data_IF_585305235954
#
_entry.id   IF_585305235954
#
_cell.length_a   1.000
_cell.length_b   1.000
_cell.length_c   1.000
_cell.angle_alpha   90.00
_cell.angle_beta   90.00
_cell.angle_gamma   90.00
#
_symmetry.space_group_name_H-M   'P 1'
#
loop_
_entity.id
_entity.type
_entity.pdbx_description
1 polymer ?
#
# COMPACT_ATOMS: atom_id res chain seq x y z
N UNK A 1 23.01 -8.99 -16.15
CA UNK A 1 23.16 -7.94 -16.57
C UNK A 1 22.41 -6.89 -14.85
N UNK A 2 23.07 -5.96 -14.80
CA UNK A 2 22.05 -5.21 -13.79
C UNK A 2 21.69 -4.01 -14.93
N UNK A 3 20.08 -4.71 -14.92
CA UNK A 3 19.42 -3.61 -15.79
C UNK A 3 19.62 -2.36 -15.39
N UNK A 4 19.84 -0.94 -15.98
CA UNK A 4 19.85 0.16 -15.78
C UNK A 4 18.68 0.39 -15.48
N UNK A 5 18.05 0.43 -14.45
CA UNK A 5 17.46 1.30 -14.16
C UNK A 5 16.73 2.57 -14.12
N UNK A 6 15.88 3.03 -15.66
CA UNK A 6 16.20 4.56 -15.90
C UNK A 6 15.88 5.27 -14.09
N UNK A 7 16.56 6.38 -14.48
CA UNK A 7 16.54 7.49 -13.24
C UNK A 7 15.93 8.61 -13.72
N UNK A 8 15.12 8.84 -12.63
CA UNK A 8 13.70 9.88 -12.62
C UNK A 8 14.26 11.06 -11.96
N UNK A 9 14.46 12.11 -12.44
CA UNK A 9 14.59 13.56 -11.50
C UNK A 9 13.39 13.80 -10.68
N UNK A 10 13.74 14.34 -9.72
CA UNK A 10 12.72 14.97 -8.51
C UNK A 10 12.30 16.02 -8.87
N UNK A 11 11.26 16.84 -9.51
CA UNK A 11 10.84 17.75 -9.27
C UNK A 11 9.82 18.23 -8.23
N UNK A 12 9.03 17.54 -7.48
CA UNK A 12 8.90 17.76 -6.50
C UNK A 12 8.82 15.61 -5.92
N UNK A 13 9.14 15.11 -4.58
CA UNK A 13 8.45 13.72 -4.21
C UNK A 13 7.52 13.86 -3.28
N UNK A 14 7.04 14.87 -2.33
CA UNK A 14 5.66 15.44 -2.17
C UNK A 14 4.54 15.61 -2.73
N UNK A 15 3.86 14.82 -2.98
CA UNK A 15 2.52 15.31 -4.55
C UNK A 15 1.47 15.33 -3.73
N UNK A 16 1.10 16.54 -3.75
CA UNK A 16 -0.57 16.90 -3.34
C UNK A 16 -1.42 16.04 -3.75
N UNK A 17 -2.08 15.26 -2.15
CA UNK A 17 -2.86 14.12 -2.53
C UNK A 17 -4.51 14.80 -2.98
N UNK A 18 -5.13 13.93 -3.12
CA UNK A 18 -6.89 14.26 -3.89
C UNK A 18 -7.44 12.90 -3.58
N UNK A 19 -8.87 13.21 -4.06
CA UNK A 19 -10.24 11.81 -4.17
C UNK A 19 -9.79 10.92 -2.97
N UNK A 20 -9.30 9.44 -3.15
CA UNK A 20 -9.52 8.47 -2.57
C UNK A 20 -8.82 8.48 -1.46
N UNK A 21 -7.63 9.22 -1.33
CA UNK A 21 -6.58 9.53 0.07
C UNK A 21 -7.00 10.60 0.11
N UNK A 22 -7.78 11.76 -0.06
CA UNK A 22 -7.87 13.18 -0.11
C UNK A 22 -8.19 13.52 1.42
N UNK A 23 -8.96 13.08 2.36
CA UNK A 23 -9.43 13.19 3.58
C UNK A 23 -8.62 12.64 4.85
N UNK A 24 -7.71 11.65 4.71
CA UNK A 24 -6.77 11.37 5.50
C UNK A 24 -5.46 12.11 5.32
N UNK A 25 -4.86 12.33 4.41
CA UNK A 25 -3.59 12.53 3.56
C UNK A 25 -3.54 14.10 3.06
N UNK A 26 -2.80 14.70 3.33
CA UNK A 26 -2.15 16.03 2.41
C UNK A 26 -1.19 15.01 1.10
N UNK A 27 -0.55 14.38 1.57
CA UNK A 27 0.51 14.22 0.25
C UNK A 27 0.40 12.80 0.32
N UNK A 28 1.19 12.45 -0.72
CA UNK A 28 1.57 10.94 -1.74
C UNK A 28 3.00 10.77 -1.41
N UNK A 29 3.66 9.90 -1.25
CA UNK A 29 4.88 9.71 -1.83
C UNK A 29 5.44 8.15 -2.85
N UNK A 30 5.93 8.35 -3.81
CA UNK A 30 6.10 6.72 -4.26
C UNK A 30 7.81 7.49 -4.95
N UNK A 31 8.52 6.06 -4.72
CA UNK A 31 10.25 5.88 -5.21
C UNK A 31 10.59 5.85 -6.49
N UNK A 32 9.79 4.76 -6.86
CA UNK A 32 9.27 4.50 -8.14
C UNK A 32 8.52 5.11 -9.43
N UNK A 33 8.60 5.13 -10.24
CA UNK A 33 7.31 4.76 -11.27
C UNK A 33 7.08 3.50 -12.08
N UNK A 34 6.44 3.31 -12.28
CA UNK A 34 5.89 1.98 -12.53
C UNK A 34 6.26 1.01 -11.31
N UNK A 35 5.33 -0.33 -11.90
CA UNK A 35 6.01 -1.72 -10.58
C UNK A 35 6.69 -2.83 -11.12
N UNK A 36 7.60 -3.32 -10.84
CA UNK A 36 8.53 -4.22 -11.30
C UNK A 36 7.39 -5.79 -10.79
N UNK A 37 6.54 -5.51 -9.93
CA UNK A 37 5.43 -6.89 -9.04
C UNK A 37 4.23 -6.98 -10.44
N UNK A 38 4.48 -6.55 -11.45
CA UNK A 38 3.17 -6.27 -12.72
C UNK A 38 3.25 -7.99 -13.41
N UNK A 39 4.57 -8.44 -13.12
CA UNK A 39 4.28 -10.15 -13.72
C UNK A 39 3.40 -10.91 -12.14
N UNK A 40 3.41 -10.34 -11.31
CA UNK A 40 2.98 -11.52 -9.91
C UNK A 40 0.81 -10.93 -9.81
N UNK A 41 0.33 -11.52 -9.24
CA UNK A 41 -0.82 -11.51 -9.17
C UNK A 41 -1.39 -10.33 -9.22
N UNK A 42 -0.49 -9.27 -8.32
CA UNK A 42 -1.08 -7.85 -8.14
C UNK A 42 -1.22 -7.39 -9.53
N UNK A 43 -0.32 -7.82 -10.51
CA UNK A 43 -0.43 -6.96 -11.67
C UNK A 43 -2.02 -7.07 -12.54
N UNK A 44 -2.40 -8.03 -12.35
CA UNK A 44 -4.00 -8.57 -12.58
C UNK A 44 -4.76 -7.84 -12.41
N UNK A 45 -4.95 -6.93 -11.07
CA UNK A 45 -5.76 -6.05 -10.46
C UNK A 45 -5.38 -4.59 -10.29
N UNK A 46 -3.98 -4.61 -10.65
CA UNK A 46 -3.43 -3.09 -10.55
C UNK A 46 -4.04 -2.11 -11.16
N UNK A 47 -4.79 -1.15 -10.41
CA UNK A 47 -5.67 0.03 -10.74
C UNK A 47 -4.95 1.30 -11.47
N UNK A 48 -3.37 1.37 -10.73
CA UNK A 48 -2.23 2.13 -11.42
C UNK A 48 -1.79 2.15 -13.01
N UNK A 49 -1.65 0.39 -13.61
CA UNK A 49 -1.84 0.45 -14.62
C UNK A 49 -2.46 1.20 -15.79
N UNK A 50 -3.85 1.81 -15.41
CA UNK A 50 -4.70 2.82 -16.07
C UNK A 50 -4.53 4.38 -15.23
N UNK A 51 -3.72 4.65 -15.23
CA UNK A 51 -3.16 6.17 -14.76
C UNK A 51 -2.21 6.20 -16.01
N UNK A 52 -2.72 7.19 -17.21
CA UNK A 52 -2.03 7.70 -18.33
C UNK A 52 -1.00 8.69 -17.89
N UNK A 53 -0.77 9.51 -17.00
CA UNK A 53 0.03 9.78 -16.22
C UNK A 53 1.37 9.38 -15.79
N UNK A 54 1.08 8.04 -15.37
CA UNK A 54 2.31 7.23 -15.40
C UNK A 54 2.90 6.33 -16.33
N UNK A 55 1.70 5.87 -16.87
CA UNK A 55 2.26 4.61 -17.83
C UNK A 55 2.64 5.37 -19.29
N UNK A 56 1.74 6.48 -19.25
CA UNK A 56 1.85 7.24 -20.88
C UNK A 56 1.95 6.21 -22.07
N UNK A 57 0.63 5.37 -21.84
CA UNK A 57 0.49 4.13 -22.98
C UNK A 57 1.07 3.45 -23.02
N UNK A 58 2.86 2.91 -22.11
CA UNK A 58 3.25 1.87 -22.38
C UNK A 58 2.95 1.05 -21.88
N UNK A 59 3.26 -0.85 -21.80
CA UNK A 59 2.75 -1.40 -21.07
C UNK A 59 3.05 -1.73 -19.32
N UNK A 60 2.55 -2.01 -18.35
CA UNK A 60 2.48 -1.75 -17.03
C UNK A 60 3.59 -2.63 -16.53
N UNK A 61 4.85 -2.45 -16.04
CA UNK A 61 5.70 -2.21 -15.67
C UNK A 61 6.97 -1.32 -14.73
N UNK A 62 7.96 -1.46 -13.98
CA UNK A 62 8.73 -0.41 -13.59
C UNK A 62 9.77 0.38 -14.81
N UNK A 63 9.20 1.57 -14.63
CA UNK A 63 9.71 2.68 -15.58
C UNK A 63 11.16 2.82 -15.15
N UNK A 64 11.21 3.45 -13.84
CA UNK A 64 12.37 3.97 -13.46
C UNK A 64 12.37 4.29 -11.71
N UNK A 65 13.66 4.84 -10.89
CA UNK A 65 13.55 4.69 -9.78
C UNK A 65 14.36 6.38 -9.74
N UNK A 66 13.58 7.47 -8.50
CA UNK A 66 13.95 8.35 -8.63
C UNK A 66 15.38 8.56 -7.86
N UNK A 67 15.89 9.68 -8.48
CA UNK A 67 17.21 10.06 -7.37
C UNK A 67 17.33 11.47 -6.63
N UNK A 68 18.59 11.42 -5.81
CA UNK A 68 17.70 12.40 -4.75
C UNK A 68 17.07 12.68 -3.79
N UNK A 69 16.21 11.27 -3.64
CA UNK A 69 14.87 11.42 -2.79
C UNK A 69 14.85 11.94 -1.37
N UNK A 70 16.12 12.27 -0.27
CA UNK A 70 16.63 12.65 0.56
C UNK A 70 16.66 14.69 0.58
N UNK A 71 17.11 14.86 -0.57
CA UNK A 71 17.38 16.38 -0.68
C UNK A 71 15.98 16.95 -1.49
N UNK A 72 15.48 15.99 -2.04
CA UNK A 72 13.83 16.53 -2.87
C UNK A 72 13.06 16.36 -1.55
N UNK A 73 12.99 15.61 -0.61
CA UNK A 73 11.88 15.72 0.74
C UNK A 73 12.18 16.49 1.44
N UNK A 74 13.81 17.18 2.03
CA UNK A 74 14.01 18.11 2.80
C UNK A 74 13.27 19.65 1.72
N UNK A 75 13.25 19.62 0.32
CA UNK A 75 13.07 20.40 -0.19
C UNK A 75 11.76 21.05 -0.28
N UNK A 76 11.00 19.69 -0.26
CA UNK A 76 9.35 20.04 -0.47
C UNK A 76 8.86 20.43 1.30
N UNK A 77 9.51 19.39 2.02
CA UNK A 77 9.45 19.70 3.69
C UNK A 77 9.62 21.24 4.09
N UNK A 78 10.65 21.59 4.03
CA UNK A 78 10.97 23.41 3.13
C UNK A 78 10.18 24.21 2.48
N UNK A 79 9.45 23.44 2.01
CA UNK A 79 8.59 24.38 1.36
C UNK A 79 7.21 24.53 1.92
N UNK A 80 6.55 23.18 2.94
CA UNK A 80 5.20 22.96 3.06
C UNK A 80 5.09 23.91 4.53
N UNK A 81 6.35 23.42 5.84
CA UNK A 81 6.24 23.82 6.58
C UNK A 81 7.18 25.34 7.42
N UNK A 82 7.36 25.80 6.42
CA UNK A 82 7.41 27.19 6.54
C UNK A 82 6.28 28.12 6.50
N UNK A 83 6.01 28.87 7.56
CA UNK A 83 4.54 29.84 7.56
C UNK A 83 4.86 30.82 6.39
N UNK A 84 4.41 31.26 5.10
CA UNK A 84 4.40 32.87 4.51
C UNK A 84 3.62 33.52 4.58
N UNK A 85 2.19 33.01 5.83
CA UNK A 85 1.30 33.27 6.48
C UNK A 85 0.44 32.47 7.23
N UNK A 86 0.01 32.23 8.69
CA UNK A 86 -0.45 31.63 9.37
C UNK A 86 0.23 30.07 9.91
N UNK A 87 -0.24 29.05 10.49
CA UNK A 87 0.08 27.96 10.87
C UNK A 87 0.20 27.14 9.56
N UNK A 88 1.63 26.58 9.90
CA UNK A 88 1.75 25.80 8.98
C UNK A 88 0.64 24.42 8.88
N UNK A 89 0.41 24.13 7.84
CA UNK A 89 -0.66 22.52 7.49
C UNK A 89 0.46 21.51 7.63
N UNK A 90 -0.29 20.26 8.16
CA UNK A 90 0.36 19.08 8.22
C UNK A 90 0.51 18.07 7.13
N UNK A 91 1.95 17.42 7.61
CA UNK A 91 2.85 16.70 6.38
C UNK A 91 2.25 15.11 7.00
N UNK A 92 0.91 15.00 6.33
CA UNK A 92 0.15 13.30 6.67
C UNK A 92 0.74 12.60 5.07
N UNK A 93 1.25 11.65 5.01
CA UNK A 93 1.91 10.96 3.38
C UNK A 93 1.72 9.96 3.93
N UNK A 94 1.14 9.16 2.45
CA UNK A 94 0.71 7.78 2.25
C UNK A 94 1.95 7.39 1.30
N UNK A 95 2.42 6.87 1.64
CA UNK A 95 3.81 6.10 0.88
C UNK A 95 3.24 4.70 0.05
N UNK A 96 3.43 4.66 -1.15
CA UNK A 96 2.65 3.70 -1.85
C UNK A 96 0.92 4.12 -2.29
N UNK A 97 0.96 5.30 -3.29
CA UNK A 97 -0.22 5.38 -4.05
C UNK A 97 -0.47 5.19 -5.25
N UNK A 98 0.62 4.58 -5.87
CA UNK A 98 1.04 3.83 -7.22
C UNK A 98 1.96 2.88 -7.86
N UNK A 99 2.68 2.35 -6.79
CA UNK A 99 3.99 1.94 -6.55
C UNK A 99 4.81 1.36 -5.43
N UNK A 100 4.94 0.27 -5.30
CA UNK A 100 5.62 -0.40 -4.13
C UNK A 100 6.98 0.12 -3.58
N UNK A 101 7.11 0.80 -2.30
CA UNK A 101 8.34 1.13 -1.37
C UNK A 101 9.21 0.31 -1.79
N UNK A 102 8.98 -0.98 -1.39
CA UNK A 102 9.78 -1.95 -1.09
C UNK A 102 9.81 -3.14 -2.40
N UNK A 103 9.94 -2.80 -3.73
CA UNK A 103 9.77 -3.81 -4.87
C UNK A 103 10.97 -4.44 -4.41
N UNK A 104 11.83 -5.11 -5.50
CA UNK A 104 12.96 -6.21 -5.31
C UNK A 104 13.82 -5.23 -5.59
N UNK A 105 14.24 -4.21 -6.11
CA UNK A 105 15.30 -3.41 -6.33
C UNK A 105 15.40 -2.20 -5.30
N UNK A 106 14.63 -2.43 -4.85
CA UNK A 106 15.11 -1.46 -3.23
C UNK A 106 15.80 -2.30 -2.39
N UNK A 107 15.78 -3.53 -2.36
CA UNK A 107 17.21 -4.27 -1.81
C UNK A 107 18.58 -3.84 -2.33
N UNK A 108 18.62 -3.72 -3.42
CA UNK A 108 20.28 -2.48 -3.42
C UNK A 108 20.35 -1.44 -3.88
N UNK A 109 18.71 -0.66 -4.09
CA UNK A 109 19.04 1.00 -4.63
C UNK A 109 19.03 1.83 -2.87
N UNK A 110 17.80 1.03 -2.23
CA UNK A 110 18.07 1.85 -0.85
C UNK A 110 17.38 3.23 -0.60
N UNK A 111 16.67 3.19 -1.51
CA UNK A 111 15.55 4.62 -1.85
C UNK A 111 14.75 5.43 -0.99
N UNK A 112 14.11 3.81 -1.01
CA UNK A 112 13.09 4.31 0.25
C UNK A 112 13.94 4.02 1.54
N UNK A 113 14.57 3.11 2.27
CA UNK A 113 15.67 3.44 3.51
C UNK A 113 15.49 4.89 3.26
N UNK A 114 16.88 5.87 2.39
CA UNK A 114 16.93 7.06 2.50
C UNK A 114 16.07 8.14 2.68
N UNK A 115 14.40 8.12 2.04
CA UNK A 115 13.44 8.39 2.66
C UNK A 115 13.13 8.55 4.14
N UNK A 116 13.55 7.59 4.46
CA UNK A 116 12.72 7.01 6.15
C UNK A 116 14.01 7.99 7.00
N UNK A 117 15.18 7.80 6.43
CA UNK A 117 16.45 8.69 7.05
C UNK A 117 16.35 9.72 6.71
N UNK A 118 15.76 10.53 5.84
CA UNK A 118 15.28 11.73 6.14
C UNK A 118 13.89 12.26 6.81
N UNK A 119 13.38 11.53 6.81
CA UNK A 119 11.94 11.60 7.48
C UNK A 119 12.33 11.40 9.11
N UNK A 120 13.29 10.76 9.39
CA UNK A 120 13.80 10.79 10.98
C UNK A 120 14.33 12.13 11.25
N UNK A 121 15.15 13.21 10.25
CA UNK A 121 15.85 14.07 10.87
C UNK A 121 14.58 14.90 10.51
N UNK A 122 13.99 15.03 9.47
CA UNK A 122 12.72 15.84 9.54
C UNK A 122 11.28 14.78 9.40
N UNK A 123 10.40 14.92 10.76
CA UNK A 123 9.52 14.10 10.99
C UNK A 123 8.20 14.90 10.32
N UNK A 124 7.44 14.30 9.36
CA UNK A 124 6.30 14.44 9.09
C UNK A 124 5.38 14.04 10.66
N UNK A 125 3.81 14.68 10.30
CA UNK A 125 3.10 14.74 11.40
C UNK A 125 2.45 13.24 10.84
N UNK A 126 2.40 12.64 10.01
CA UNK A 126 2.22 11.17 9.78
C UNK A 126 2.49 10.43 8.74
N UNK A 127 2.76 9.23 8.76
CA UNK A 127 3.73 8.52 7.78
C UNK A 127 2.39 6.85 7.38
N UNK A 128 2.26 6.94 6.33
CA UNK A 128 1.35 5.39 6.43
C UNK A 128 2.19 4.69 5.33
N UNK A 129 3.00 3.63 5.90
CA UNK A 129 3.88 3.02 4.82
C UNK A 129 2.68 1.25 4.29
N UNK A 130 2.45 1.65 2.96
CA UNK A 130 1.42 0.49 2.41
C UNK A 130 2.63 -0.59 1.48
N UNK A 131 3.06 -1.45 1.75
CA UNK A 131 3.59 -2.55 0.93
C UNK A 131 3.09 -3.80 0.72
N UNK A 132 3.71 -4.46 -0.08
CA UNK A 132 3.52 -6.21 -0.30
C UNK A 132 4.28 -6.78 0.02
N UNK A 133 5.76 -6.33 0.47
CA UNK A 133 6.76 -7.01 0.41
C UNK A 133 7.52 -6.91 2.09
N UNK A 134 8.06 -8.17 2.55
CA UNK A 134 8.22 -8.52 3.77
C UNK A 134 9.71 -7.34 3.57
N UNK A 135 10.65 -6.58 2.47
CA UNK A 135 11.86 -6.02 2.86
C UNK A 135 11.80 -5.26 3.56
N UNK A 136 10.72 -4.62 3.87
CA UNK A 136 10.60 -3.11 4.95
C UNK A 136 10.72 -3.39 6.20
N UNK A 137 10.79 -4.50 6.86
CA UNK A 137 11.74 -5.29 7.95
C UNK A 137 13.50 -4.76 7.76
N UNK A 138 13.51 -4.62 6.74
CA UNK A 138 15.28 -4.56 6.80
C UNK A 138 15.28 -2.63 7.24
N UNK A 139 14.40 -1.91 7.04
CA UNK A 139 14.85 -0.44 7.70
C UNK A 139 13.66 -0.64 9.09
N UNK A 140 13.19 -1.62 9.77
CA UNK A 140 12.60 -1.21 11.08
C UNK A 140 13.39 -0.30 12.42
N UNK A 141 14.32 -0.23 12.28
CA UNK A 141 15.29 0.63 12.63
C UNK A 141 14.97 2.06 12.72
N UNK A 142 14.82 2.63 11.65
CA UNK A 142 14.41 3.71 11.29
C UNK A 142 12.79 3.98 11.81
N UNK A 143 11.87 3.22 11.09
CA UNK A 143 10.53 2.82 11.51
C UNK A 143 10.22 3.06 12.55
N UNK A 144 10.94 2.39 13.75
CA UNK A 144 11.04 2.27 14.96
C UNK A 144 11.15 3.24 15.22
N UNK A 145 12.30 3.93 15.22
CA UNK A 145 12.73 5.63 15.40
C UNK A 145 11.70 6.64 15.32
N UNK A 146 11.03 7.05 13.90
CA UNK A 146 10.80 7.52 13.15
C UNK A 146 8.99 7.60 14.28
N UNK A 147 8.66 6.62 14.68
CA UNK A 147 7.44 6.63 15.44
C UNK A 147 7.67 7.14 16.93
N UNK A 148 8.68 7.25 17.29
CA UNK A 148 8.95 8.07 18.43
C UNK A 148 8.54 9.72 18.48
N UNK A 149 8.27 10.13 17.17
CA UNK A 149 8.56 11.46 16.48
C UNK A 149 7.15 11.66 15.35
N UNK A 150 6.87 10.22 15.33
CA UNK A 150 5.25 11.07 14.16
C UNK A 150 4.50 9.64 14.52
N UNK A 151 3.45 9.76 13.75
CA UNK A 151 2.17 9.19 13.33
C UNK A 151 2.76 7.79 12.07
N UNK A 152 3.55 6.41 12.77
CA UNK A 152 3.66 5.83 11.56
C UNK A 152 2.66 4.24 11.81
N UNK A 153 2.31 4.15 10.81
CA UNK A 153 1.45 2.94 10.32
C UNK A 153 2.15 2.21 9.57
N UNK A 154 2.09 0.66 9.36
CA UNK A 154 2.65 0.30 8.52
C UNK A 154 1.69 -1.07 8.28
N UNK A 155 1.49 -0.64 7.21
CA UNK A 155 0.07 -1.55 6.54
C UNK A 155 0.67 -2.59 5.07
N UNK A 156 0.70 -3.65 5.42
CA UNK A 156 1.28 -4.66 4.83
C UNK A 156 0.17 -5.39 4.31
N UNK A 157 -0.13 -5.34 2.47
CA UNK A 157 -1.34 -6.15 1.88
C UNK A 157 -1.20 -7.63 2.08
N UNK A 158 -1.96 -8.36 2.73
CA UNK A 158 -2.14 -9.60 2.68
C UNK A 158 -3.59 -10.11 1.93
N UNK A 159 -4.31 -10.30 0.89
CA UNK A 159 -4.93 -9.97 0.07
C UNK A 159 -6.09 -11.03 -0.07
N UNK A 160 -5.15 -12.38 0.09
CA UNK A 160 -5.85 -13.61 0.70
C UNK A 160 -4.90 -14.43 1.57
N UNK A 161 -5.51 -15.69 2.54
CA UNK A 161 -4.81 -16.27 2.99
C UNK A 161 -4.45 -18.08 2.30
N UNK A 162 -4.79 -17.82 0.86
CA UNK A 162 -4.04 -18.77 0.42
C UNK A 162 -2.77 -18.63 -0.24
N UNK A 163 -1.86 -19.65 -0.23
CA UNK A 163 -0.52 -19.31 -0.88
C UNK A 163 -0.82 -19.58 -2.40
N UNK A 164 -1.38 -19.80 -2.80
CA UNK A 164 -1.70 -19.62 -4.53
C UNK A 164 -3.41 -19.89 -4.58
N UNK A 165 -3.95 -19.04 -6.10
CA UNK A 165 -5.43 -19.04 -6.16
C UNK A 165 -5.03 -19.83 -7.38
N UNK A 166 -5.70 -20.98 -7.53
CA UNK A 166 -6.04 -21.60 -9.01
C UNK A 166 -6.01 -20.50 -9.91
N UNK A 167 -5.57 -20.94 -11.38
CA UNK A 167 -5.77 -20.34 -12.52
C UNK A 167 -5.22 -18.79 -12.60
N UNK A 168 -4.60 -18.18 -10.87
CA UNK A 168 -3.52 -16.81 -10.53
C UNK A 168 -2.72 -17.55 -11.21
N UNK A 169 -1.33 -15.99 -11.83
CA UNK A 169 -0.20 -15.70 -11.47
C UNK A 169 0.13 -15.90 -9.39
N UNK A 170 1.69 -16.32 -9.87
CA UNK A 170 2.21 -16.37 -8.27
C UNK A 170 2.09 -14.65 -7.63
N UNK A 171 2.04 -15.14 -6.26
CA UNK A 171 2.37 -13.99 -5.37
C UNK A 171 3.75 -13.05 -5.44
N UNK A 172 3.46 -11.93 -5.51
CA UNK A 172 4.53 -10.82 -5.60
C UNK A 172 5.82 -11.66 -4.42
N UNK A 173 5.16 -11.37 -3.55
CA UNK A 173 5.85 -12.67 -1.91
C UNK A 173 4.98 -13.29 -1.63
N UNK A 174 4.68 -14.46 -0.80
CA UNK A 174 4.18 -15.27 -0.47
C UNK A 174 3.20 -14.12 0.70
N UNK A 175 2.18 -14.64 1.18
CA UNK A 175 1.29 -14.27 2.16
C UNK A 175 1.49 -14.44 3.62
N UNK A 176 2.09 -15.53 3.54
CA UNK A 176 2.63 -16.07 4.96
C UNK A 176 3.64 -15.12 5.53
N UNK A 177 4.61 -14.98 4.93
CA UNK A 177 6.04 -14.26 4.96
C UNK A 177 5.24 -12.18 5.16
N UNK A 178 4.17 -12.13 4.61
CA UNK A 178 3.95 -11.15 4.88
C UNK A 178 3.27 -10.79 6.19
N UNK A 179 2.25 -11.52 6.57
CA UNK A 179 1.45 -11.68 7.97
C UNK A 179 2.87 -12.24 9.25
N UNK A 180 3.99 -12.71 8.70
CA UNK A 180 4.98 -12.92 9.20
C UNK A 180 5.84 -11.30 9.99
N UNK A 181 5.80 -10.55 8.46
CA UNK A 181 5.98 -8.96 8.73
C UNK A 181 5.35 -8.22 9.97
N UNK A 182 3.69 -8.76 9.91
CA UNK A 182 2.79 -7.72 10.54
C UNK A 182 3.49 -8.38 11.81
N UNK A 183 3.26 -9.42 12.28
CA UNK A 183 3.91 -9.79 13.81
C UNK A 183 5.17 -9.62 14.20
N UNK A 184 6.50 -9.52 12.94
CA UNK A 184 7.42 -8.85 13.72
C UNK A 184 7.39 -6.86 13.69
N UNK A 185 6.52 -6.56 13.14
CA UNK A 185 6.32 -5.27 13.73
C UNK A 185 5.66 -4.85 14.99
N UNK A 186 4.72 -5.39 15.16
CA UNK A 186 3.71 -5.65 16.56
C UNK A 186 4.76 -6.14 17.33
N UNK A 187 5.97 -6.44 17.93
CA UNK A 187 6.56 -7.19 18.47
C UNK A 187 7.54 -5.82 18.88
N UNK A 188 7.38 -5.22 18.07
CA UNK A 188 8.42 -3.77 18.35
C UNK A 188 7.74 -2.66 18.40
N UNK A 189 6.33 -3.08 18.51
CA UNK A 189 5.49 -1.64 19.07
C UNK A 189 5.24 -0.80 18.41
N UNK A 190 5.18 -1.36 16.98
CA UNK A 190 4.68 -0.63 15.63
C UNK A 190 3.44 -0.99 15.34
N UNK A 191 2.65 0.19 14.88
CA UNK A 191 1.26 0.43 14.91
C UNK A 191 1.38 0.11 13.38
N UNK A 192 0.59 -1.63 13.46
CA UNK A 192 0.41 -2.19 12.00
C UNK A 192 -1.37 -2.52 11.68
N UNK A 193 -1.40 -2.90 10.37
CA UNK A 193 -2.45 -3.37 9.42
C UNK A 193 -2.37 -4.13 8.63
N UNK A 194 -3.14 -4.90 8.54
CA UNK A 194 -3.65 -5.71 7.18
C UNK A 194 -4.40 -5.51 6.32
N UNK A 195 -3.90 -5.04 4.78
CA UNK A 195 -4.88 -4.88 3.88
C UNK A 195 -5.52 -5.68 3.11
N UNK A 196 -6.93 -6.15 2.61
CA UNK A 196 -7.18 -7.10 1.82
C UNK A 196 -7.59 -5.61 0.39
N UNK A 197 -6.95 -5.97 -0.15
CA UNK A 197 -7.27 -4.73 -1.31
C UNK A 197 -6.31 -4.79 -2.38
N UNK A 198 -7.48 -5.41 -3.62
CA UNK A 198 -8.69 -6.06 -3.37
C UNK A 198 -8.66 -7.24 -2.60
N UNK A 199 -9.79 -7.73 -2.15
CA UNK A 199 -10.27 -8.79 -1.42
C UNK A 199 -10.23 -10.04 -2.69
N UNK A 200 -9.45 -10.86 -2.18
CA UNK A 200 -9.13 -12.03 -3.47
C UNK A 200 -9.54 -13.32 -2.54
N UNK A 201 -10.15 -14.45 -3.39
CA UNK A 201 -10.37 -15.18 -2.71
C UNK A 201 -9.91 -16.67 -1.59
N UNK A 202 -10.43 -16.62 -0.67
CA UNK A 202 -10.39 -16.76 0.51
C UNK A 202 -11.09 -17.80 1.23
N UNK A 203 -10.20 -19.23 1.32
CA UNK A 203 -10.62 -20.55 1.28
C UNK A 203 -11.34 -20.94 2.87
N UNK A 204 -10.88 -20.27 3.78
CA UNK A 204 -11.76 -20.25 5.35
C UNK A 204 -11.25 -19.25 5.75
N UNK A 205 -12.54 -17.66 5.57
CA UNK A 205 -12.80 -17.00 5.74
C UNK A 205 -12.16 -16.66 7.78
N UNK A 206 -12.96 -17.26 8.33
CA UNK A 206 -12.87 -17.03 9.94
C UNK A 206 -11.43 -17.25 10.42
N UNK A 207 -10.98 -18.72 9.76
CA UNK A 207 -9.55 -19.31 10.10
C UNK A 207 -8.33 -18.09 9.43
N UNK A 208 -8.68 -17.44 8.62
CA UNK A 208 -8.06 -16.37 8.30
C UNK A 208 -8.05 -14.98 8.85
N UNK A 209 -9.01 -14.93 9.22
CA UNK A 209 -9.54 -13.68 10.23
C UNK A 209 -8.60 -13.64 11.81
N UNK A 210 -8.74 -14.87 12.30
CA UNK A 210 -7.86 -15.25 12.75
C UNK A 210 -6.36 -15.00 13.19
N UNK A 211 -5.86 -15.20 12.11
CA UNK A 211 -4.89 -15.42 11.10
C UNK A 211 -3.88 -14.00 11.58
N UNK A 212 -4.74 -13.12 11.41
CA UNK A 212 -4.14 -11.67 11.14
C UNK A 212 -4.71 -10.94 12.71
N UNK A 213 -5.97 -11.53 13.83
CA UNK A 213 -6.22 -11.05 14.67
C UNK A 213 -4.45 -10.40 16.02
N UNK A 214 -3.66 -10.88 16.02
CA UNK A 214 -2.73 -10.76 16.34
C UNK A 214 -1.42 -10.12 16.02
N UNK A 215 -1.49 -10.23 14.64
CA UNK A 215 -0.67 -9.42 14.07
C UNK A 215 -0.75 -7.61 13.62
N UNK A 216 -2.08 -7.60 13.62
CA UNK A 216 -2.68 -6.44 13.14
C UNK A 216 -3.68 -5.65 13.97
N UNK A 217 -3.61 -4.45 14.12
CA UNK A 217 -4.05 -3.61 14.73
C UNK A 217 -5.76 -3.53 14.62
N UNK A 218 -5.33 -3.28 13.10
CA UNK A 218 -6.86 -2.85 11.78
C UNK A 218 -6.47 -3.63 10.99
N UNK A 219 -8.04 -4.16 10.19
CA UNK A 219 -8.09 -5.20 9.13
C UNK A 219 -8.43 -3.94 8.43
N UNK A 220 -8.27 -3.57 6.79
CA UNK A 220 -8.71 -3.02 5.58
C UNK A 220 -9.24 -4.20 4.78
N UNK A 221 -10.71 -3.86 4.68
CA UNK A 221 -11.02 -4.79 3.73
C UNK A 221 -11.62 -3.80 2.44
N UNK A 222 -10.85 -3.97 1.42
CA UNK A 222 -11.49 -3.60 0.31
C UNK A 222 -11.64 -4.60 -1.19
N UNK A 223 -12.90 -3.50 -1.31
CA UNK A 223 -13.04 -3.95 -3.21
C UNK A 223 -12.62 -3.43 -4.03
N UNK A 224 -12.37 -3.96 -5.37
CA UNK A 224 -12.16 -2.97 -7.00
C UNK A 224 -13.31 -2.17 -7.11
N UNK A 225 -14.27 -2.53 -7.12
CA UNK A 225 -15.76 -2.01 -7.42
C UNK A 225 -16.25 -0.48 -6.22
N UNK A 226 -15.05 -0.48 -5.48
CA UNK A 226 -15.65 0.61 -4.51
C UNK A 226 -14.01 1.19 -4.25
N UNK A 227 -12.99 0.45 -3.98
CA UNK A 227 -12.19 0.63 -3.68
C UNK A 227 -10.46 1.09 -4.64
N UNK A 228 -11.39 1.21 -5.81
CA UNK A 228 -9.71 1.56 -7.05
C UNK A 228 -10.04 2.88 -7.11
N UNK A 229 -10.62 3.65 -6.34
CA UNK A 229 -10.68 4.85 -7.08
C UNK A 229 -11.18 5.59 -8.10
N UNK A 230 -12.31 4.38 -8.27
CA UNK A 230 -13.06 5.34 -10.04
C UNK A 230 -14.54 4.37 -9.38
N UNK A 231 -15.58 5.13 -9.91
CA UNK A 231 -16.91 4.55 -10.58
C UNK A 231 -17.22 3.41 -10.32
N UNK A 232 -17.36 2.31 -9.57
CA UNK A 232 -17.62 1.48 -10.06
C UNK A 232 -16.49 0.28 -10.29
N UNK A 233 -15.26 0.53 -9.91
CA UNK A 233 -14.41 -0.12 -10.07
C UNK A 233 -13.77 0.08 -11.73
N UNK A 234 -13.98 0.82 -12.72
CA UNK A 234 -13.84 1.04 -14.15
C UNK A 234 -12.32 1.09 -14.10
N UNK A 235 -11.34 0.71 -13.01
CA UNK A 235 -9.68 0.98 -13.57
C UNK A 235 -9.42 -0.55 -13.43
N UNK A 236 -9.94 -0.94 -12.56
CA UNK A 236 -9.58 -2.76 -12.27
C UNK A 236 -10.46 -3.41 -13.23
N UNK A 237 -11.59 -3.21 -13.66
CA UNK A 237 -12.34 -3.85 -14.62
C UNK A 237 -11.74 -4.08 -16.06
N UNK A 238 -10.44 -3.15 -16.88
CA UNK A 238 -10.38 -3.07 -17.39
C UNK A 238 -8.78 -3.92 -17.59
N UNK A 239 -8.36 -4.19 -16.78
CA UNK A 239 -7.58 -5.52 -16.61
C UNK A 239 -7.65 -6.82 -17.14
N UNK A 240 -9.00 -7.10 -16.86
CA UNK A 240 -9.15 -8.42 -17.23
C UNK A 240 -9.65 -9.15 -15.78
N UNK A 241 -9.35 -8.51 -14.93
CA UNK A 241 -9.14 -9.55 -13.19
C UNK A 241 -10.58 -9.70 -12.96
N UNK A 242 -11.60 -9.00 -13.39
CA UNK A 242 -13.12 -9.58 -13.19
C UNK A 242 -13.11 -11.43 -14.01
N UNK A 243 -12.80 -10.95 -15.26
CA UNK A 243 -13.13 -12.50 -16.19
C UNK A 243 -11.99 -13.26 -14.91
N UNK A 244 -10.90 -13.08 -14.75
CA UNK A 244 -9.55 -14.33 -14.20
C UNK A 244 -10.61 -14.72 -13.20
N UNK A 245 -11.26 -14.30 -11.91
CA UNK A 245 -12.19 -14.45 -11.19
C UNK A 245 -13.01 -16.07 -11.53
N UNK A 246 -13.87 -15.43 -12.59
CA UNK A 246 -14.67 -16.05 -13.26
C UNK A 246 -14.63 -17.06 -13.69
N UNK A 247 -13.14 -17.49 -14.50
CA UNK A 247 -12.70 -18.71 -15.31
C UNK A 247 -12.28 -19.21 -13.89
N UNK A 248 -11.61 -18.62 -13.48
CA UNK A 248 -11.08 -19.52 -11.85
C UNK A 248 -12.28 -20.25 -10.76
N UNK A 249 -13.40 -19.92 -10.41
CA UNK A 249 -14.50 -20.75 -10.16
C UNK A 249 -14.39 -19.76 -9.54
N UNK A 250 -14.37 -18.48 -9.09
CA UNK A 250 -14.83 -17.33 -8.10
C UNK A 250 -15.74 -15.97 -8.59
N UNK A 251 -16.43 -16.78 -9.20
CA UNK A 251 -17.48 -15.50 -9.67
C UNK A 251 -18.13 -14.75 -8.60
N UNK A 252 -18.76 -15.38 -7.50
CA UNK A 252 -19.06 -14.74 -6.42
C UNK A 252 -17.99 -13.59 -5.62
N UNK A 253 -16.60 -13.69 -6.05
CA UNK A 253 -15.45 -12.55 -5.70
C UNK A 253 -16.00 -11.48 -6.66
N UNK A 254 -16.63 -11.25 -7.33
CA UNK A 254 -16.46 -10.13 -8.11
C UNK A 254 -18.09 -9.18 -7.49
N UNK A 255 -18.52 -9.65 -6.83
CA UNK A 255 -19.78 -9.20 -6.08
C UNK A 255 -19.23 -8.17 -4.38
N UNK A 256 -20.46 -6.91 -5.03
CA UNK A 256 -20.22 -6.13 -3.75
C UNK A 256 -20.82 -7.28 -2.41
N UNK A 257 -22.04 -7.90 -2.52
CA UNK A 257 -22.64 -9.15 -1.58
C UNK A 257 -21.67 -10.16 -0.83
N UNK A 258 -21.19 -10.26 -1.88
CA UNK A 258 -19.70 -11.67 -1.28
C UNK A 258 -19.11 -10.92 -0.42
N UNK A 259 -18.32 -9.12 -0.43
CA UNK A 259 -17.55 -8.52 -0.23
C UNK A 259 -18.16 -8.23 1.21
N UNK A 260 -19.26 -8.11 1.26
CA UNK A 260 -19.65 -7.73 3.06
C UNK A 260 -20.15 -8.56 3.46
N UNK A 261 -20.48 -10.27 3.13
CA UNK A 261 -20.32 -11.51 3.81
C UNK A 261 -18.90 -11.67 4.46
N UNK A 262 -18.25 -11.26 3.16
CA UNK A 262 -16.35 -11.34 4.18
C UNK A 262 -16.38 -10.19 5.35
N UNK A 263 -16.75 -9.16 4.95
CA UNK A 263 -16.45 -8.14 5.99
C UNK A 263 -16.99 -8.43 7.63
N UNK A 264 -18.37 -9.32 7.42
CA UNK A 264 -19.30 -9.70 8.57
C UNK A 264 -18.61 -10.25 9.19
N UNK A 265 -18.00 -11.61 8.69
CA UNK A 265 -17.48 -12.45 8.94
C UNK A 265 -15.80 -11.97 10.00
N UNK A 266 -15.52 -11.18 9.26
CA UNK A 266 -14.40 -10.56 9.74
C UNK A 266 -14.59 -9.91 10.96
N UNK A 267 -15.85 -9.53 11.05
CA UNK A 267 -15.90 -8.36 12.30
C UNK A 267 -16.38 -9.16 13.57
N UNK A 268 -16.84 -10.46 13.30
CA UNK A 268 -17.55 -11.40 14.39
C UNK A 268 -15.81 -11.98 14.71
N UNK A 269 -15.06 -12.10 13.94
CA UNK A 269 -13.60 -12.76 14.61
C UNK A 269 -12.92 -11.32 15.36
N UNK A 270 -12.85 -10.45 14.88
CA UNK A 270 -11.77 -9.09 15.28
C UNK A 270 -12.51 -8.01 16.01
N UNK A 271 -13.65 -7.86 16.13
CA UNK A 271 -14.61 -7.33 16.62
C UNK A 271 -14.83 -6.02 15.23
N UNK A 272 -15.83 -5.01 15.57
CA UNK A 272 -16.40 -3.98 14.43
C UNK A 272 -15.54 -3.45 14.36
N UNK A 273 -14.89 -2.43 15.59
CA UNK A 273 -13.54 -1.53 15.77
C UNK A 273 -12.48 -1.98 15.10
N UNK A 274 -12.08 -3.16 15.06
CA UNK A 274 -10.96 -3.43 14.33
C UNK A 274 -10.95 -3.45 12.71
N UNK A 275 -12.22 -3.51 12.00
CA UNK A 275 -12.34 -3.91 10.26
C UNK A 275 -12.90 -2.76 10.04
N UNK A 276 -11.90 -2.28 9.43
CA UNK A 276 -11.97 -0.69 8.41
C UNK A 276 -12.10 -1.14 7.35
N UNK A 277 -12.95 -0.42 6.39
CA UNK A 277 -13.35 -0.55 5.08
C UNK A 277 -13.75 0.27 3.90
N UNK A 278 -12.97 -0.06 2.58
CA UNK A 278 -12.59 0.74 1.23
C UNK A 278 -11.81 2.67 1.70
N UNK A 279 -12.61 3.30 1.46
CA UNK A 279 -12.27 4.91 1.01
C UNK A 279 -11.87 5.09 2.90
N UNK A 280 -12.85 4.90 3.75
CA UNK A 280 -12.82 5.32 5.19
C UNK A 280 -11.60 4.87 5.96
N UNK A 281 -11.92 3.18 5.70
CA UNK A 281 -10.41 2.50 6.32
C UNK A 281 -9.14 3.28 5.84
N UNK A 282 -8.90 3.07 4.51
CA UNK A 282 -7.52 3.82 3.88
C UNK A 282 -7.37 5.43 4.78
N UNK A 283 -8.32 6.27 4.69
CA UNK A 283 -8.34 7.35 5.53
C UNK A 283 -7.83 7.63 6.78
N UNK A 284 -8.60 6.96 7.55
CA UNK A 284 -8.34 7.05 8.97
C UNK A 284 -6.75 6.20 9.89
N UNK A 285 -6.58 7.60 10.28
CA UNK A 285 -5.41 7.66 10.89
C UNK A 285 -5.23 7.53 12.40
N UNK A 286 -6.54 8.12 13.19
CA UNK A 286 -6.88 7.69 14.61
C UNK A 286 -8.05 6.37 14.66
N UNK A 287 -7.81 5.71 15.32
CA UNK A 287 -9.23 4.95 16.01
C UNK A 287 -9.64 5.58 17.15
#
# INVERSE_FOLDING_TARGET
MPLTLPIIENKSILTETSGFLGDGYTHTINAYSGCSFAGAICGRYCYAQHNFWITKGRPWKLYGAKREVAEAYDRDYNRIKPPRRGTPGPIRIFMSSSTDPYLPQEKTLGITRRLLEAMCERPPDALVIQTRSPLVLRDADLICRLSEHARVWVCITVETGMDAIPGFPPHATPPNARVAALAEFRRRMVRTRATLSPLLPIQDIPRFAESLERVAEHVILDHYLIGDGSRGGSRTKRTGFPRMLDDAGYPEWNTIEKFWEVVESFRLVLCPERVLTSCRGFNTLDP
#
